data_IF_564343212237
#
_entry.id   IF_564343212237
#
_cell.length_a   1.000
_cell.length_b   1.000
_cell.length_c   1.000
_cell.angle_alpha   90.00
_cell.angle_beta   90.00
_cell.angle_gamma   90.00
#
_symmetry.space_group_name_H-M   'P 1'
#
loop_
_entity.id
_entity.type
_entity.pdbx_description
1 polymer ?
#
# COMPACT_ATOMS: atom_id res chain seq x y z
N UNK A 1 -8.18 -7.87 -3.34
CA UNK A 1 -8.41 -6.35 -2.64
C UNK A 1 -8.42 -6.70 -0.70
N UNK A 2 -8.69 -8.28 -0.32
CA UNK A 2 -8.47 -8.88 1.21
C UNK A 2 -7.21 -8.41 1.48
N UNK A 3 -6.08 -8.95 0.68
CA UNK A 3 -4.65 -8.51 1.44
C UNK A 3 -4.72 -7.30 1.33
N UNK A 4 -4.62 -6.57 0.63
CA UNK A 4 -4.29 -4.62 0.63
C UNK A 4 -5.45 -4.35 1.77
N UNK A 5 -6.77 -4.97 2.12
CA UNK A 5 -7.15 -4.43 2.94
C UNK A 5 -6.30 -4.71 4.69
N UNK A 6 -5.98 -5.90 4.67
CA UNK A 6 -5.07 -6.19 5.71
C UNK A 6 -3.91 -5.72 5.76
N UNK A 7 -3.23 -5.60 4.65
CA UNK A 7 -2.01 -4.82 5.00
C UNK A 7 -2.14 -3.82 5.62
N UNK A 8 -3.38 -2.41 4.94
CA UNK A 8 -3.58 -1.43 5.58
C UNK A 8 -3.96 -1.29 6.93
N UNK A 9 -4.67 -2.16 7.52
CA UNK A 9 -4.89 -2.26 8.80
C UNK A 9 -3.45 -2.34 9.91
N UNK A 10 -2.46 -3.41 9.07
CA UNK A 10 -1.46 -3.74 10.26
C UNK A 10 -0.14 -2.57 9.91
N UNK A 11 -0.55 -1.65 8.79
CA UNK A 11 0.47 -0.50 8.67
C UNK A 11 -0.12 0.67 9.57
N UNK A 12 -1.47 0.92 9.23
CA UNK A 12 -2.12 1.45 10.25
C UNK A 12 -1.92 1.48 11.99
N UNK A 13 -2.08 0.51 12.30
CA UNK A 13 -1.57 0.24 13.81
C UNK A 13 0.10 0.59 13.69
N UNK A 14 0.88 0.56 13.05
CA UNK A 14 1.60 0.84 13.67
C UNK A 14 2.40 2.32 13.20
N UNK A 15 1.98 3.09 12.54
CA UNK A 15 2.03 4.51 12.33
C UNK A 15 0.76 4.98 13.39
N UNK A 16 0.20 4.45 14.27
CA UNK A 16 -0.48 4.45 15.12
C UNK A 16 -1.88 5.49 14.72
N UNK A 17 -2.24 5.80 13.45
CA UNK A 17 -2.95 6.17 12.89
C UNK A 17 -4.33 5.21 12.06
N UNK A 18 -5.32 6.11 12.36
CA UNK A 18 -6.46 5.39 11.42
C UNK A 18 -6.49 5.14 9.93
N UNK A 19 -6.90 3.76 9.59
CA UNK A 19 -6.71 2.84 8.41
C UNK A 19 -6.81 4.41 6.86
N UNK A 20 -7.88 5.00 7.24
CA UNK A 20 -8.47 5.86 6.22
C UNK A 20 -6.97 6.36 5.84
N UNK A 21 -6.42 6.88 6.90
CA UNK A 21 -5.22 8.08 6.53
C UNK A 21 -4.52 7.19 5.88
N UNK A 22 -3.65 6.40 5.85
CA UNK A 22 -2.62 5.53 5.67
C UNK A 22 -3.27 5.51 3.76
N UNK A 23 -4.24 4.89 3.27
CA UNK A 23 -4.77 5.07 2.25
C UNK A 23 -6.54 4.81 2.46
N UNK A 24 -6.63 5.90 1.57
CA UNK A 24 -8.65 5.93 1.41
C UNK A 24 -8.93 4.80 0.55
N UNK A 25 -10.38 4.34 0.73
CA UNK A 25 -10.97 3.76 -0.03
C UNK A 25 -11.19 4.39 -1.59
N UNK A 26 -10.92 4.98 -2.15
CA UNK A 26 -10.32 5.60 -3.60
C UNK A 26 -9.35 4.65 -4.33
N UNK A 27 -7.98 5.22 -3.10
CA UNK A 27 -6.61 4.58 -3.61
C UNK A 27 -6.40 3.10 -3.62
N UNK A 28 -7.52 2.44 -2.53
CA UNK A 28 -7.54 1.36 -2.20
C UNK A 28 -7.69 0.22 -3.74
N UNK A 29 -9.19 0.69 -3.75
CA UNK A 29 -9.82 0.32 -5.03
C UNK A 29 -8.74 0.58 -6.01
N UNK A 30 -8.25 1.71 -6.23
CA UNK A 30 -7.73 2.11 -7.91
C UNK A 30 -6.70 0.83 -7.19
N UNK A 31 -5.48 1.19 -6.65
CA UNK A 31 -4.57 -0.08 -6.34
C UNK A 31 -5.12 -1.34 -6.91
N UNK A 32 -6.05 -2.14 -6.21
CA UNK A 32 -6.47 -3.63 -6.67
C UNK A 32 -7.30 -3.50 -8.11
N UNK A 33 -7.42 -2.52 -8.78
CA UNK A 33 -8.03 -2.40 -10.09
C UNK A 33 -6.53 -2.24 -10.99
N UNK A 34 -5.96 -1.42 -10.54
CA UNK A 34 -4.60 -1.09 -11.74
C UNK A 34 -3.39 -1.84 -11.54
N UNK A 35 -3.38 -3.02 -10.41
CA UNK A 35 -2.55 -3.66 -9.61
C UNK A 35 -1.08 -3.50 -10.20
N UNK A 36 -0.76 -2.38 -9.75
CA UNK A 36 0.76 -1.65 -9.95
C UNK A 36 1.79 -2.48 -9.93
N UNK A 37 3.21 -2.58 -10.79
CA UNK A 37 3.60 -3.38 -10.77
C UNK A 37 4.94 -2.95 -10.39
N UNK A 38 5.37 -1.58 -11.02
CA UNK A 38 6.70 -0.98 -10.53
C UNK A 38 5.75 0.82 -9.37
N UNK A 39 7.09 0.97 -8.65
CA UNK A 39 6.71 2.42 -8.05
C UNK A 39 6.39 3.77 -8.92
N UNK A 40 7.05 3.72 -10.29
CA UNK A 40 6.01 5.00 -11.37
C UNK A 40 4.17 4.57 -11.24
N UNK A 41 3.92 3.32 -11.28
CA UNK A 41 2.32 2.96 -12.09
C UNK A 41 1.75 2.92 -10.33
N UNK A 42 2.36 2.78 -9.17
CA UNK A 42 1.72 3.62 -7.99
C UNK A 42 2.16 5.29 -7.63
N UNK A 43 2.51 5.70 -7.98
CA UNK A 43 2.86 7.07 -8.20
C UNK A 43 1.62 7.93 -9.18
N UNK A 44 1.26 6.84 -9.88
CA UNK A 44 0.00 7.36 -10.76
C UNK A 44 -1.30 7.07 -10.26
N UNK A 45 -1.27 6.48 -9.11
CA UNK A 45 -2.40 6.07 -8.21
C UNK A 45 -2.72 7.39 -7.35
N UNK A 46 -4.11 7.92 -7.82
CA UNK A 46 -4.66 9.58 -7.40
C UNK A 46 -5.08 8.88 -5.67
N UNK A 47 -4.23 9.53 -4.98
CA UNK A 47 -3.83 9.48 -3.51
C UNK A 47 -2.85 9.36 -2.87
N UNK A 48 -1.69 8.59 -4.28
CA UNK A 48 -0.08 8.30 -3.55
C UNK A 48 0.43 9.57 -3.61
N UNK A 49 0.85 10.05 -2.36
CA UNK A 49 1.98 10.97 -2.93
C UNK A 49 3.34 11.03 -2.53
N UNK A 50 4.14 11.49 -3.07
CA UNK A 50 5.73 11.33 -2.73
C UNK A 50 6.35 10.43 -1.40
N UNK A 51 6.00 10.79 -0.59
CA UNK A 51 6.50 10.32 0.58
C UNK A 51 5.72 8.97 1.65
N UNK A 52 4.50 8.51 0.79
CA UNK A 52 3.45 7.97 0.92
C UNK A 52 4.66 6.54 -0.36
N UNK A 53 4.49 7.29 -1.10
CA UNK A 53 5.49 5.97 -2.32
C UNK A 53 6.32 4.99 -1.53
N UNK A 54 7.39 6.40 -1.26
CA UNK A 54 8.87 5.89 -0.42
C UNK A 54 8.35 5.14 0.46
N UNK A 55 7.41 5.53 1.44
CA UNK A 55 8.06 4.78 2.80
C UNK A 55 7.02 3.30 2.40
N UNK A 56 5.53 3.17 1.80
CA UNK A 56 4.79 2.50 1.71
C UNK A 56 5.11 1.33 0.25
N UNK A 57 5.29 2.00 -0.97
CA UNK A 57 5.46 1.47 -2.42
C UNK A 57 6.16 -0.06 -2.72
N UNK A 58 7.20 -0.06 -1.43
CA UNK A 58 8.26 -1.51 -1.65
C UNK A 58 7.20 -2.83 -1.30
N UNK A 59 6.51 -2.61 -0.05
CA UNK A 59 5.82 -3.40 0.94
C UNK A 59 4.85 -3.57 -0.29
N UNK A 60 4.08 -2.74 -0.77
CA UNK A 60 2.81 -2.66 -1.76
C UNK A 60 3.08 -3.62 -2.81
N UNK A 61 4.23 -3.17 -3.39
CA UNK A 61 5.13 -4.13 -4.67
C UNK A 61 4.92 -5.37 -4.85
N UNK A 62 5.49 -5.76 -3.47
CA UNK A 62 6.00 -7.14 -2.79
C UNK A 62 4.31 -7.74 -2.40
N UNK A 63 3.48 -6.85 -1.96
CA UNK A 63 1.55 -7.29 -1.63
C UNK A 63 1.07 -8.02 -3.38
N UNK A 64 1.77 -6.59 -3.71
CA UNK A 64 0.94 -6.77 -5.52
C UNK A 64 1.63 -7.80 -5.96
N UNK A 65 2.68 -8.35 -6.38
CA UNK A 65 3.42 -9.20 -7.03
C UNK A 65 3.27 -10.69 -5.97
N UNK A 66 2.38 -10.79 -5.22
CA UNK A 66 1.76 -11.93 -4.69
C UNK A 66 2.87 -12.74 -3.26
N UNK A 67 3.75 -11.37 -3.05
CA UNK A 67 4.59 -11.77 -1.84
C UNK A 67 3.70 -11.77 -0.34
N UNK A 68 3.80 -12.70 0.49
CA UNK A 68 3.44 -12.32 1.95
C UNK A 68 4.41 -10.92 1.95
N UNK A 69 4.34 -9.63 2.25
CA UNK A 69 5.03 -8.94 3.29
C UNK A 69 6.08 -9.50 3.79
N UNK A 70 7.18 -10.11 3.78
CA UNK A 70 8.15 -10.37 4.57
C UNK A 70 8.25 -9.50 5.91
N UNK A 71 7.72 -9.73 7.27
CA UNK A 71 8.03 -8.61 8.22
C UNK A 71 9.94 -8.08 8.07
N UNK A 72 9.93 -6.91 7.17
CA UNK A 72 11.30 -6.60 7.47
C UNK A 72 12.16 -6.71 8.41
N UNK A 73 13.28 -7.85 7.94
CA UNK A 73 14.34 -8.33 9.46
C UNK A 73 15.06 -6.86 9.61
N UNK A 74 15.20 -7.12 10.92
CA UNK A 74 15.36 -6.19 12.27
C UNK A 74 16.47 -5.04 11.75
#
# INVERSE_FOLDING_TARGET
>A
LETLRAWRRRRAGLDEVPAFVVFGDRTLRALAAGAPENRDALAAVSGIGPAKLERYGAELLELLAGGRPEAPPH
#
